data_IF_873961323050
#
_entry.id   IF_873961323050
#
_cell.length_a   1.000
_cell.length_b   1.000
_cell.length_c   1.000
_cell.angle_alpha   90.00
_cell.angle_beta   90.00
_cell.angle_gamma   90.00
#
_symmetry.space_group_name_H-M   'P 1'
#
loop_
_entity.id
_entity.type
_entity.pdbx_description
1 polymer ?
#
# COMPACT_ATOMS: atom_id res chain seq x y z
N UNK A 1 -14.89 -12.11 -3.40
CA UNK A 1 -14.06 -12.79 -2.56
C UNK A 1 -13.57 -12.18 -1.20
N UNK A 2 -13.92 -12.64 -0.03
CA UNK A 2 -13.58 -12.12 1.17
C UNK A 2 -12.22 -12.69 1.29
N UNK A 3 -11.66 -11.89 2.29
CA UNK A 3 -9.80 -12.01 2.41
C UNK A 3 -10.30 -13.21 3.79
N UNK A 4 -9.29 -14.28 3.88
CA UNK A 4 -9.45 -15.52 4.83
C UNK A 4 -9.05 -14.26 6.33
N UNK A 5 -9.10 -15.09 7.48
CA UNK A 5 -9.13 -14.66 8.79
C UNK A 5 -7.89 -13.93 8.97
N UNK A 6 -6.83 -14.48 8.90
CA UNK A 6 -5.17 -14.26 9.27
C UNK A 6 -4.77 -13.21 7.85
N UNK A 7 -5.21 -12.92 6.44
CA UNK A 7 -4.89 -11.95 5.92
C UNK A 7 -5.79 -10.32 6.10
N UNK A 8 -7.44 -10.67 6.91
CA UNK A 8 -7.85 -9.69 7.28
C UNK A 8 -7.13 -9.32 9.00
N UNK A 9 -6.73 -10.35 9.51
CA UNK A 9 -5.89 -9.62 10.65
C UNK A 9 -4.53 -8.48 10.32
N UNK A 10 -3.70 -9.47 9.62
CA UNK A 10 -2.70 -8.41 8.80
C UNK A 10 -2.93 -7.18 8.25
N UNK A 11 -4.37 -7.23 7.79
CA UNK A 11 -4.82 -5.39 6.73
C UNK A 11 -5.18 -4.73 8.16
N UNK A 12 -5.74 -5.44 9.32
CA UNK A 12 -5.90 -4.44 10.71
C UNK A 12 -4.58 -3.89 11.48
N UNK A 13 -3.77 -4.90 11.23
CA UNK A 13 -2.15 -4.61 11.58
C UNK A 13 -2.01 -2.79 10.82
N UNK A 14 -2.04 -3.64 9.85
CA UNK A 14 -1.46 -2.28 8.87
C UNK A 14 -1.93 -1.32 8.82
N UNK A 15 -3.34 -1.23 9.03
CA UNK A 15 -4.01 -0.10 8.99
C UNK A 15 -3.97 0.46 10.70
N UNK A 16 -3.81 -0.11 11.31
CA UNK A 16 -3.51 0.50 13.07
C UNK A 16 -1.59 1.26 12.80
N UNK A 17 -0.76 0.52 12.16
CA UNK A 17 0.43 0.79 11.91
C UNK A 17 0.79 2.34 10.75
N UNK A 18 -0.04 2.04 9.54
CA UNK A 18 -0.68 3.57 8.80
C UNK A 18 -1.16 4.76 9.51
N UNK A 19 -2.21 4.26 10.60
CA UNK A 19 -2.99 5.52 11.48
C UNK A 19 -1.96 6.28 12.43
N UNK A 20 -1.14 5.37 13.01
CA UNK A 20 -0.25 5.13 14.16
C UNK A 20 0.69 6.37 13.53
N UNK A 21 1.66 5.72 12.10
CA UNK A 21 2.49 6.36 11.63
C UNK A 21 2.81 7.39 10.65
N UNK A 22 1.47 7.50 9.57
CA UNK A 22 0.87 8.41 8.78
C UNK A 22 0.26 9.18 8.39
N UNK A 23 -1.13 9.12 9.32
CA UNK A 23 -2.33 9.36 9.06
C UNK A 23 -2.04 11.04 8.96
N UNK A 24 -1.08 11.66 9.32
CA UNK A 24 -0.90 12.92 9.45
C UNK A 24 -0.64 13.53 7.35
N UNK A 25 0.21 12.46 7.04
CA UNK A 25 0.44 12.82 6.01
C UNK A 25 -0.31 12.17 4.48
N UNK A 26 -0.97 11.38 4.97
CA UNK A 26 -2.18 10.80 4.44
C UNK A 26 -3.81 11.60 4.05
N UNK A 27 -3.48 12.60 5.66
CA UNK A 27 -4.94 13.16 5.54
C UNK A 27 -4.47 14.36 4.71
N UNK A 28 -3.10 15.12 4.67
CA UNK A 28 -2.79 16.50 3.82
C UNK A 28 -2.98 16.01 1.78
N UNK A 29 -2.55 14.89 1.56
CA UNK A 29 -2.69 14.42 0.40
C UNK A 29 -4.15 14.21 -0.10
N UNK A 30 -4.81 13.54 0.93
CA UNK A 30 -6.59 13.74 0.75
C UNK A 30 -7.34 14.82 0.23
N UNK A 31 -6.39 15.71 1.20
CA UNK A 31 -7.56 17.40 1.40
C UNK A 31 -6.82 17.69 0.07
N UNK A 32 -5.64 18.13 -0.32
CA UNK A 32 -5.04 18.00 -1.03
C UNK A 32 -4.89 17.31 -2.74
N UNK A 33 -5.97 16.65 -3.16
CA UNK A 33 -5.98 15.71 -3.82
C UNK A 33 -4.55 15.49 -4.72
N UNK A 34 -3.52 14.95 -3.44
CA UNK A 34 -2.38 14.57 -3.86
C UNK A 34 -2.38 13.48 -5.05
N UNK A 35 -1.68 13.10 -6.43
CA UNK A 35 -1.43 12.47 -7.13
C UNK A 35 -0.75 11.50 -6.46
N UNK A 36 -1.28 10.24 -6.66
CA UNK A 36 -0.61 8.40 -5.48
C UNK A 36 1.13 8.82 -5.97
N UNK A 37 1.32 9.13 -7.30
CA UNK A 37 2.80 9.10 -7.88
C UNK A 37 3.20 10.81 -8.69
N UNK A 38 3.86 10.79 -8.40
CA UNK A 38 4.66 12.32 -8.14
C UNK A 38 5.33 12.27 -9.62
N UNK A 39 5.58 13.96 -10.22
CA UNK A 39 6.04 13.74 -11.83
C UNK A 39 7.40 12.99 -11.88
N UNK A 40 8.10 12.54 -11.45
CA UNK A 40 9.09 12.00 -10.65
C UNK A 40 9.01 9.99 -11.12
N UNK A 41 7.43 9.53 -10.52
CA UNK A 41 7.52 8.87 -10.94
C UNK A 41 7.63 7.82 -9.62
N UNK A 42 8.16 8.70 -8.79
CA UNK A 42 8.29 8.27 -7.05
C UNK A 42 6.76 8.74 -6.72
N UNK A 43 6.21 7.74 -5.54
CA UNK A 43 5.14 7.66 -4.70
C UNK A 43 4.99 9.31 -3.60
N UNK A 44 3.90 9.57 -3.62
CA UNK A 44 3.46 11.03 -3.09
C UNK A 44 3.71 10.12 -1.73
N UNK A 45 3.72 11.11 -0.71
CA UNK A 45 4.26 11.00 0.81
C UNK A 45 3.80 10.48 1.82
N UNK A 46 2.40 10.33 1.30
CA UNK A 46 1.75 9.23 2.24
C UNK A 46 1.35 7.97 1.78
N UNK A 47 1.66 7.33 0.43
CA UNK A 47 1.62 5.81 0.20
C UNK A 47 3.87 5.52 0.14
N UNK A 48 4.70 7.05 0.11
CA UNK A 48 5.75 6.23 0.43
C UNK A 48 6.21 6.55 2.45
N UNK A 49 5.17 6.83 3.15
CA UNK A 49 5.29 6.66 4.73
C UNK A 49 4.26 5.14 4.69
N UNK A 50 3.55 4.65 4.51
CA UNK A 50 3.24 3.26 3.94
C UNK A 50 4.10 2.60 3.92
N UNK A 51 4.79 2.33 2.48
CA UNK A 51 5.58 1.69 2.03
C UNK A 51 6.85 1.37 3.10
N UNK A 52 7.15 2.52 3.79
CA UNK A 52 8.68 2.79 4.45
C UNK A 52 8.27 1.96 5.71
N UNK A 53 7.03 1.97 6.46
CA UNK A 53 7.05 1.91 7.90
C UNK A 53 6.09 0.81 7.68
N UNK A 54 4.86 0.63 7.39
CA UNK A 54 3.24 -0.74 7.53
C UNK A 54 3.65 -1.72 6.29
N UNK A 55 3.83 -0.92 5.22
CA UNK A 55 4.23 -2.26 4.32
C UNK A 55 5.34 -3.04 4.14
N UNK A 56 6.35 -3.41 4.74
CA UNK A 56 7.04 -4.41 5.54
C UNK A 56 6.56 -5.33 5.89
N UNK A 57 6.29 -4.93 7.08
CA UNK A 57 4.96 -6.17 8.28
C UNK A 57 3.80 -6.32 7.45
N UNK A 58 3.16 -5.68 6.55
CA UNK A 58 2.53 -6.28 6.03
C UNK A 58 2.70 -7.44 4.75
N UNK A 59 3.28 -7.20 4.49
CA UNK A 59 4.33 -8.05 2.98
C UNK A 59 4.74 -9.27 3.74
N UNK A 60 5.33 -9.26 4.94
CA UNK A 60 5.85 -10.56 5.67
C UNK A 60 4.45 -11.20 5.90
N UNK A 61 3.15 -10.85 6.67
CA UNK A 61 2.27 -10.90 7.66
C UNK A 61 1.22 -12.14 6.34
N UNK A 62 0.76 -11.13 5.16
CA UNK A 62 -0.19 -11.98 4.59
C UNK A 62 0.31 -12.05 3.07
N UNK A 63 2.03 -11.41 2.78
CA UNK A 63 1.98 -12.39 1.38
C UNK A 63 2.46 -11.53 0.50
N UNK A 64 1.20 -10.44 0.73
CA UNK A 64 0.81 -9.10 -0.14
C UNK A 64 1.29 -7.82 -0.02
N UNK A 65 1.46 -7.28 -1.10
CA UNK A 65 1.48 -5.81 -1.69
C UNK A 65 0.80 -5.61 -3.29
N UNK A 66 0.37 -4.43 -3.04
CA UNK A 66 -0.35 -3.88 -4.27
C UNK A 66 0.18 -4.60 -5.65
N UNK A 67 2.03 -4.87 -5.71
CA UNK A 67 2.54 -5.20 -6.86
C UNK A 67 2.54 -7.14 -7.51
N UNK A 68 2.04 -7.45 -6.23
CA UNK A 68 1.33 -9.11 -6.21
C UNK A 68 0.01 -9.06 -6.02
N UNK A 69 -0.44 -8.52 -5.51
CA UNK A 69 -2.38 -8.64 -5.87
C UNK A 69 -2.67 -8.90 -7.32
N UNK A 70 -2.02 -8.49 -8.51
CA UNK A 70 -1.93 -8.29 -9.72
C UNK A 70 -3.72 -7.24 -10.21
N UNK A 71 -3.57 -6.49 -9.55
CA UNK A 71 -4.62 -5.85 -9.50
C UNK A 71 -4.08 -4.69 -10.23
N UNK A 72 -4.86 -3.84 -11.06
CA UNK A 72 -4.75 -2.14 -11.68
C UNK A 72 -4.90 -1.33 -10.60
N UNK A 73 -3.45 -0.43 -9.57
CA UNK A 73 -3.64 0.44 -9.41
C UNK A 73 -3.34 1.60 -9.44
N UNK A 74 -4.18 2.53 -9.21
CA UNK A 74 -4.13 4.31 -9.46
C UNK A 74 -2.90 4.64 -9.12
N UNK A 75 -1.89 3.99 -8.92
CA UNK A 75 0.11 4.02 -8.38
C UNK A 75 0.84 4.16 -10.14
N UNK A 76 1.00 4.65 -10.85
CA UNK A 76 1.58 4.21 -11.97
C UNK A 76 3.12 3.74 -12.08
N UNK A 77 2.88 2.46 -12.24
CA UNK A 77 4.53 1.69 -12.16
C UNK A 77 4.96 1.11 -13.56
N UNK A 78 6.35 0.77 -13.48
CA UNK A 78 6.88 0.15 -14.46
C UNK A 78 5.72 -1.34 -14.13
N UNK A 79 5.76 -1.27 -15.63
CA UNK A 79 4.75 -2.98 -15.97
C UNK A 79 5.17 -4.08 -15.87
N UNK A 80 6.55 -4.12 -16.09
CA UNK A 80 7.81 -5.29 -15.36
C UNK A 80 7.72 -5.64 -14.27
N UNK A 81 7.39 -4.48 -13.13
CA UNK A 81 7.43 -4.73 -11.63
C UNK A 81 6.22 -5.49 -11.00
N UNK A 82 4.72 -5.99 -11.95
CA UNK A 82 3.99 -6.23 -11.54
C UNK A 82 4.01 -8.22 -11.81
N UNK A 83 3.47 -8.56 -10.30
CA UNK A 83 3.85 -9.98 -10.19
C UNK A 83 2.66 -10.31 -9.96
N UNK A 84 2.43 -11.51 -11.07
CA UNK A 84 0.98 -12.49 -11.05
C UNK A 84 0.94 -13.62 -10.22
N UNK A 85 1.06 -13.23 -9.01
CA UNK A 85 0.78 -14.41 -8.09
C UNK A 85 -0.32 -14.06 -6.91
N UNK A 86 -1.08 -15.01 -6.80
CA UNK A 86 -1.97 -15.05 -5.51
C UNK A 86 -1.39 -14.26 -4.18
N UNK A 87 -1.19 -13.05 -3.83
CA UNK A 87 -1.20 -13.18 -2.86
C UNK A 87 -2.52 -13.65 -1.98
N UNK A 88 -2.44 -13.21 -0.35
CA UNK A 88 -3.90 -13.56 -0.18
C UNK A 88 -4.55 -12.09 -0.60
#
# INVERSE_FOLDING_TARGET
AALSVECTECWVENMGCDAAQCLTLCAIDRILHVNNTKPDGSLNDCLACDEGYCGKPFIVCAGANRRRSGITSDIDRPQDTIWKRYAC
#
